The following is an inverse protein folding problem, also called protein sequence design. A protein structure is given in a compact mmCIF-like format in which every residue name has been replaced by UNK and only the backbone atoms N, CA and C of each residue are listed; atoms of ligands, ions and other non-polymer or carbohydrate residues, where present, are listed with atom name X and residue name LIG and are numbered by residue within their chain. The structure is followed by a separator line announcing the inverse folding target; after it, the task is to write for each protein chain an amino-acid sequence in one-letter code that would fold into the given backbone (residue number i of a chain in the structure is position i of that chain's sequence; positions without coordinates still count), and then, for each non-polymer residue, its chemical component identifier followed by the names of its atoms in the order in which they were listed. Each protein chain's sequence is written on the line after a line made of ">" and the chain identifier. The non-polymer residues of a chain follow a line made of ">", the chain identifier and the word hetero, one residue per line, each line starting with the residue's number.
data_IF_975618214878
#
_entry.id   IF_975618214878
#
_cell.length_a   1.000
_cell.length_b   1.000
_cell.length_c   1.000
_cell.angle_alpha   90.00
_cell.angle_beta   90.00
_cell.angle_gamma   90.00
#
_symmetry.space_group_name_H-M   'P 1'
#
loop_
_entity.id
_entity.type
_entity.pdbx_description
1 polymer ?
#
# COMPACT_ATOMS: atom_id res chain seq x y z
N UNK A 1 -19.08 -17.02 64.10
CA UNK A 1 -18.07 -16.30 63.54
C UNK A 1 -18.46 -16.11 61.91
N UNK A 2 -18.60 -15.34 61.20
CA UNK A 2 -19.40 -14.68 59.96
C UNK A 2 -18.16 -14.47 58.90
N UNK A 3 -18.20 -15.30 58.09
CA UNK A 3 -17.53 -15.33 56.66
C UNK A 3 -17.44 -14.11 55.77
N UNK A 4 -16.57 -13.22 56.08
CA UNK A 4 -16.60 -12.58 55.26
C UNK A 4 -16.21 -12.56 53.30
N UNK A 5 -17.29 -12.08 52.25
CA UNK A 5 -16.91 -11.97 51.41
C UNK A 5 -16.33 -11.18 50.78
N UNK A 6 -15.35 -10.38 50.57
CA UNK A 6 -14.49 -9.68 50.11
C UNK A 6 -14.62 -10.14 48.47
N UNK A 7 -15.15 -9.02 47.92
CA UNK A 7 -15.57 -8.93 46.31
C UNK A 7 -14.88 -7.88 45.62
N UNK A 8 -13.53 -8.52 45.26
CA UNK A 8 -12.20 -7.95 44.20
C UNK A 8 -13.40 -7.61 43.18
N UNK A 9 -13.49 -6.10 42.83
CA UNK A 9 -14.27 -5.52 41.78
C UNK A 9 -12.84 -5.13 41.26
N UNK A 10 -12.22 -5.93 39.99
CA UNK A 10 -11.54 -5.10 39.02
C UNK A 10 -11.78 -4.02 38.35
N UNK A 11 -11.31 -2.58 38.55
CA UNK A 11 -11.58 -1.92 37.55
C UNK A 11 -10.74 -2.04 36.46
N UNK A 12 -11.21 -2.42 35.33
CA UNK A 12 -10.45 -2.45 33.61
C UNK A 12 -10.88 -0.90 33.33
N UNK A 13 -9.52 -0.26 33.56
CA UNK A 13 -9.36 1.67 33.15
C UNK A 13 -9.54 1.24 31.56
N UNK A 14 -10.22 1.22 30.51
CA UNK A 14 -10.01 1.52 29.49
C UNK A 14 -9.41 2.56 29.34
N UNK A 15 -8.34 2.69 28.52
CA UNK A 15 -7.40 3.91 28.02
C UNK A 15 -8.14 3.78 26.97
N UNK A 16 -8.79 4.86 26.48
CA UNK A 16 -9.01 5.87 25.49
C UNK A 16 -7.75 6.36 25.07
N UNK A 17 -6.87 5.56 24.19
CA UNK A 17 -6.04 6.06 22.84
C UNK A 17 -7.06 6.86 22.38
N UNK A 18 -6.72 8.83 22.64
CA UNK A 18 -7.42 9.51 21.94
C UNK A 18 -6.61 9.69 20.52
N UNK A 19 -6.90 8.78 19.31
CA UNK A 19 -5.59 9.24 18.19
C UNK A 19 -6.30 10.32 17.70
N UNK A 20 -5.29 11.40 17.47
CA UNK A 20 -5.61 12.68 16.95
C UNK A 20 -6.22 12.30 15.86
N UNK A 21 -7.11 13.25 15.60
CA UNK A 21 -8.03 13.19 13.99
C UNK A 21 -7.17 13.66 12.89
N UNK A 22 -6.84 13.24 11.97
CA UNK A 22 -5.73 13.15 11.03
C UNK A 22 -7.03 14.40 10.22
N UNK A 23 -6.31 16.07 10.02
CA UNK A 23 -7.37 17.20 9.62
C UNK A 23 -6.77 17.34 8.21
N UNK A 24 -5.58 16.71 8.01
CA UNK A 24 -5.30 16.77 6.42
C UNK A 24 -5.05 15.76 5.98
N UNK A 25 -5.76 15.42 4.91
CA UNK A 25 -5.61 13.67 4.35
C UNK A 25 -4.90 13.76 2.74
N UNK A 26 -3.66 13.63 2.63
CA UNK A 26 -3.29 12.86 1.12
C UNK A 26 -4.03 11.58 0.46
N UNK A 27 -4.63 11.70 -0.32
CA UNK A 27 -4.92 10.95 -1.31
C UNK A 27 -4.12 10.83 -2.72
N UNK A 28 -3.64 9.58 -2.74
CA UNK A 28 -2.72 9.34 -4.47
C UNK A 28 -3.42 8.50 -5.35
N UNK A 29 -3.75 8.48 -6.32
CA UNK A 29 -3.25 7.50 -7.40
C UNK A 29 -2.25 7.62 -8.48
N UNK A 30 -1.64 6.84 -9.52
CA UNK A 30 -0.89 7.01 -10.19
C UNK A 30 -1.12 7.51 -11.31
N UNK A 31 -2.29 6.90 -12.16
CA UNK A 31 -2.46 7.19 -13.15
C UNK A 31 -4.21 7.53 -13.52
N UNK A 32 -4.65 8.02 -14.65
CA UNK A 32 -6.15 8.65 -14.78
C UNK A 32 -6.82 7.84 -14.69
N UNK A 33 -7.14 6.27 -14.93
CA UNK A 33 -8.45 6.08 -14.40
C UNK A 33 -8.18 5.11 -13.13
N UNK A 34 -7.16 5.32 -11.98
CA UNK A 34 -7.48 5.31 -11.08
C UNK A 34 -7.40 6.43 -10.16
N UNK A 35 -7.37 7.60 -10.64
CA UNK A 35 -7.90 9.21 -10.05
C UNK A 35 -8.82 9.31 -10.56
N UNK A 36 -9.26 9.04 -11.72
CA UNK A 36 -10.97 9.33 -12.18
C UNK A 36 -12.08 8.51 -10.94
N UNK A 37 -11.47 6.97 -10.33
CA UNK A 37 -11.92 6.31 -10.02
C UNK A 37 -11.77 6.91 -8.13
N UNK A 38 -10.93 7.41 -7.97
CA UNK A 38 -10.93 7.83 -6.67
C UNK A 38 -11.72 9.11 -6.49
N UNK A 39 -11.38 9.92 -7.06
CA UNK A 39 -12.36 11.15 -7.21
C UNK A 39 -13.91 11.06 -7.06
N UNK A 40 -13.90 10.04 -8.18
CA UNK A 40 -15.45 9.54 -7.97
C UNK A 40 -15.81 9.57 -6.87
N UNK A 41 -15.27 8.47 -6.10
CA UNK A 41 -15.70 7.50 -5.10
C UNK A 41 -15.41 8.71 -3.21
N UNK A 42 -14.54 9.67 -3.38
CA UNK A 42 -14.12 10.45 -2.63
C UNK A 42 -14.88 11.97 -2.28
N UNK A 43 -15.10 12.46 -3.79
CA UNK A 43 -15.22 13.82 -3.50
C UNK A 43 -16.69 13.93 -3.37
N UNK A 44 -17.85 14.76 -2.32
CA UNK A 44 -18.93 15.13 -2.89
C UNK A 44 -19.30 15.50 -3.43
N UNK A 45 -20.84 15.48 -4.42
CA UNK A 45 -21.47 16.30 -5.52
C UNK A 45 -21.07 17.76 -5.79
N UNK A 46 -20.22 18.42 -6.27
CA UNK A 46 -20.70 20.10 -6.37
C UNK A 46 -19.38 20.24 -5.08
N UNK A 47 -18.40 19.46 -4.37
CA UNK A 47 -17.34 20.08 -4.13
C UNK A 47 -16.66 20.94 -4.74
N UNK A 48 -16.47 21.88 -4.35
CA UNK A 48 -15.38 22.97 -4.30
C UNK A 48 -13.62 22.53 -4.29
N UNK A 49 -13.07 22.30 -5.99
CA UNK A 49 -12.16 21.88 -5.88
C UNK A 49 -11.25 23.08 -6.30
N UNK A 50 -10.00 23.06 -5.30
CA UNK A 50 -8.92 24.46 -5.75
C UNK A 50 -8.08 23.37 -6.48
N UNK A 51 -7.49 23.57 -7.37
CA UNK A 51 -6.32 23.21 -7.99
C UNK A 51 -4.81 24.24 -7.93
N UNK A 52 -4.01 23.21 -7.41
CA UNK A 52 -2.45 24.31 -7.10
C UNK A 52 -1.42 23.23 -8.31
N UNK A 53 -0.60 23.71 -8.96
CA UNK A 53 0.36 22.95 -9.82
C UNK A 53 1.57 23.59 -9.42
N UNK A 54 2.43 22.45 -8.99
CA UNK A 54 4.04 22.18 -8.12
C UNK A 54 4.96 21.08 -8.92
N UNK A 55 6.16 22.05 -9.10
CA UNK A 55 6.90 21.28 -10.14
C UNK A 55 6.29 20.06 -11.14
N UNK A 56 5.40 20.42 -11.89
CA UNK A 56 4.04 19.72 -13.10
C UNK A 56 3.64 18.72 -12.40
N UNK A 57 3.29 18.77 -11.00
CA UNK A 57 2.32 18.04 -10.23
C UNK A 57 1.12 19.07 -10.20
N UNK A 58 0.23 18.08 -10.38
CA UNK A 58 -1.26 19.13 -9.75
C UNK A 58 -2.10 18.61 -8.70
N UNK A 59 -1.97 19.20 -7.55
CA UNK A 59 -2.71 19.13 -6.16
C UNK A 59 -4.29 19.65 -6.33
N UNK A 60 -5.21 18.72 -5.98
CA UNK A 60 -6.69 19.01 -6.06
C UNK A 60 -6.46 19.31 -4.30
N UNK A 61 -7.04 20.39 -3.97
CA UNK A 61 -7.62 20.67 -2.19
C UNK A 61 -9.00 20.46 -2.26
N UNK A 62 -9.25 20.22 -1.47
CA UNK A 62 -10.60 20.56 -1.01
C UNK A 62 -11.10 20.05 0.57
N UNK A 63 -12.06 21.02 1.25
CA UNK A 63 -12.75 20.98 2.02
C UNK A 63 -13.81 20.55 2.10
N UNK A 64 -13.61 19.04 3.09
CA UNK A 64 -15.22 18.23 3.12
C UNK A 64 -15.07 17.82 4.41
N UNK A 65 -16.28 17.50 5.13
CA UNK A 65 -16.67 17.07 6.65
C UNK A 65 -15.69 17.74 7.79
N UNK A 66 -15.13 18.99 7.60
CA UNK A 66 -13.96 19.32 8.48
C UNK A 66 -13.12 19.23 8.40
N UNK A 67 -12.73 18.48 7.02
CA UNK A 67 -10.89 17.75 6.83
C UNK A 67 -10.73 18.54 5.64
N UNK A 68 -9.59 18.90 4.78
CA UNK A 68 -8.66 18.78 3.84
C UNK A 68 -8.37 17.90 3.58
N UNK A 69 -8.86 17.39 2.29
CA UNK A 69 -8.45 16.70 1.48
C UNK A 69 -7.15 17.39 0.20
N UNK A 70 -6.14 16.30 -0.16
CA UNK A 70 -5.65 16.90 -0.76
C UNK A 70 -4.82 15.57 -1.76
N UNK A 71 -5.04 15.75 -3.18
CA UNK A 71 -5.70 14.91 -4.03
C UNK A 71 -4.53 15.08 -5.70
N UNK A 72 -3.57 14.25 -5.31
CA UNK A 72 -2.73 14.75 -6.36
C UNK A 72 -3.02 12.51 -7.12
N UNK A 73 -2.04 12.89 -8.19
CA UNK A 73 -1.96 12.07 -9.43
C UNK A 73 -0.26 11.64 -9.31
N UNK A 74 0.01 10.69 -8.80
CA UNK A 74 1.71 10.37 -8.50
C UNK A 74 2.73 10.61 -10.42
N UNK A 75 2.09 10.16 -11.09
CA UNK A 75 2.61 9.24 -12.54
C UNK A 75 3.03 7.63 -11.88
N UNK A 76 3.64 6.89 -12.80
CA UNK A 76 3.54 5.89 -12.88
C UNK A 76 4.96 5.45 -12.64
N UNK A 77 5.52 4.54 -11.81
CA UNK A 77 6.23 3.92 -11.48
C UNK A 77 7.15 4.93 -9.85
N UNK A 78 8.07 3.90 -9.26
CA UNK A 78 8.67 4.19 -7.93
C UNK A 78 8.94 5.71 -8.28
N UNK A 79 10.30 6.40 -9.08
CA UNK A 79 10.74 7.66 -8.99
C UNK A 79 9.23 8.69 -9.04
N UNK A 80 8.33 8.60 -9.90
CA UNK A 80 7.27 9.74 -10.12
C UNK A 80 6.95 9.70 -8.36
N UNK A 81 6.43 8.02 -8.07
CA UNK A 81 5.86 8.10 -6.77
C UNK A 81 6.61 8.77 -5.69
N UNK A 82 7.63 8.52 -5.20
CA UNK A 82 8.79 9.46 -4.44
C UNK A 82 8.42 10.75 -4.60
N UNK A 83 9.10 11.10 -5.67
CA UNK A 83 8.79 12.64 -6.27
C UNK A 83 7.52 13.36 -5.70
N UNK A 84 6.62 13.04 -6.40
CA UNK A 84 5.36 13.69 -5.44
C UNK A 84 4.91 13.17 -4.57
N UNK A 85 4.80 12.52 -3.39
CA UNK A 85 5.03 12.29 -2.30
C UNK A 85 5.51 13.30 -1.11
N UNK A 86 6.91 13.18 -1.87
CA UNK A 86 7.00 14.33 -1.08
C UNK A 86 7.18 15.76 -1.14
N UNK A 87 6.66 16.09 -2.34
CA UNK A 87 6.06 17.48 -2.55
C UNK A 87 4.65 17.14 -1.66
N UNK A 88 4.25 16.87 -2.40
CA UNK A 88 3.01 16.67 -1.36
C UNK A 88 3.10 16.95 0.33
N UNK A 89 4.11 16.08 1.20
CA UNK A 89 4.69 16.38 2.23
C UNK A 89 5.01 17.85 2.71
N UNK A 90 6.22 17.95 1.81
CA UNK A 90 6.39 19.75 2.01
C UNK A 90 5.72 20.55 2.02
N UNK A 91 4.86 20.54 0.94
CA UNK A 91 3.95 21.73 0.41
C UNK A 91 2.26 21.59 0.74
N UNK A 92 1.96 20.60 1.82
CA UNK A 92 0.58 20.49 1.78
C UNK A 92 0.51 20.16 3.77
N UNK A 93 1.43 18.98 3.76
CA UNK A 93 1.61 18.65 5.42
C UNK A 93 0.85 17.88 5.80
N UNK A 94 0.55 16.75 5.10
CA UNK A 94 -0.95 15.78 5.20
C UNK A 94 -0.28 14.95 6.66
N UNK A 95 -1.29 14.90 7.31
CA UNK A 95 -1.08 13.91 8.82
C UNK A 95 -1.52 12.40 8.33
N UNK A 96 -1.58 12.09 7.36
CA UNK A 96 -1.81 10.69 7.01
C UNK A 96 -1.80 10.85 5.16
N UNK A 97 -1.40 9.89 4.33
CA UNK A 97 -1.63 9.65 2.63
C UNK A 97 -2.22 7.97 2.85
N UNK A 98 -3.63 8.02 2.15
CA UNK A 98 -3.89 6.60 1.65
C UNK A 98 -3.55 6.83 -0.16
N UNK A 99 -2.56 5.41 -0.29
CA UNK A 99 -2.86 5.12 -1.72
C UNK A 99 -3.57 4.29 -2.40
N UNK A 100 -4.47 4.56 -3.00
CA UNK A 100 -5.60 3.96 -4.05
C UNK A 100 -5.38 3.59 -5.90
N UNK A 101 -5.00 2.18 -6.03
CA UNK A 101 -4.38 1.93 -7.33
C UNK A 101 -4.94 0.39 -7.69
N UNK A 102 -4.26 -0.29 -8.81
CA UNK A 102 -4.87 -1.25 -9.23
C UNK A 102 -3.46 -2.05 -8.92
N UNK A 103 -3.56 -3.31 -8.62
CA UNK A 103 -2.31 -4.42 -9.12
C UNK A 103 -2.51 -5.94 -9.45
N UNK A 104 -1.78 -6.46 -9.83
CA UNK A 104 -1.43 -8.05 -10.37
C UNK A 104 -1.45 -9.03 -8.57
N UNK A 105 -2.39 -9.43 -8.99
CA UNK A 105 -2.17 -11.12 -7.94
C UNK A 105 -1.05 -11.50 -7.88
N UNK A 106 -0.69 -11.98 -6.88
CA UNK A 106 0.64 -13.29 -6.93
C UNK A 106 -0.08 -14.50 -5.85
N UNK A 107 -0.70 -14.13 -4.93
CA UNK A 107 -1.25 -15.53 -4.64
C UNK A 107 -2.49 -15.98 -5.15
N UNK A 108 -2.41 -17.27 -5.27
CA UNK A 108 -3.57 -18.26 -6.38
C UNK A 108 -5.07 -18.21 -6.11
N UNK A 109 -4.89 -17.80 -4.56
CA UNK A 109 -6.49 -17.68 -4.29
C UNK A 109 -7.09 -16.53 -4.90
N UNK A 110 -6.29 -15.13 -5.24
CA UNK A 110 -6.68 -14.18 -5.43
C UNK A 110 -7.51 -14.40 -6.79
N UNK A 111 -8.90 -13.22 -7.00
CA UNK A 111 -9.28 -12.95 -8.67
C UNK A 111 -9.56 -11.74 -8.98
N UNK A 112 -9.41 -11.54 -10.09
CA UNK A 112 -9.80 -10.22 -10.68
C UNK A 112 -10.76 -9.28 -10.18
N UNK A 113 -10.61 -8.07 -9.30
CA UNK A 113 -11.80 -7.78 -8.73
C UNK A 113 -11.64 -7.28 -7.37
N UNK A 114 -10.87 -8.34 -6.79
CA UNK A 114 -10.55 -8.44 -5.32
C UNK A 114 -9.82 -7.51 -5.11
N UNK A 115 -9.89 -6.82 -3.46
CA UNK A 115 -9.32 -5.77 -2.96
C UNK A 115 -8.48 -6.17 -1.92
N UNK A 116 -7.03 -6.30 -1.89
CA UNK A 116 -6.01 -6.20 -0.86
C UNK A 116 -5.39 -5.07 -0.12
N UNK A 117 -5.16 -4.79 0.62
CA UNK A 117 -4.68 -4.25 1.83
C UNK A 117 -3.21 -5.00 2.70
N UNK A 118 -1.91 -4.37 2.02
CA UNK A 118 -1.09 -5.34 2.67
C UNK A 118 -0.56 -4.66 3.92
N UNK A 119 -0.22 -4.99 5.16
CA UNK A 119 0.19 -4.72 6.51
C UNK A 119 1.58 -3.78 6.03
N UNK A 120 2.73 -4.49 5.02
CA UNK A 120 3.97 -4.10 5.06
C UNK A 120 3.89 -4.20 3.16
N UNK A 121 5.22 -3.49 3.57
CA UNK A 121 5.28 -3.49 1.84
C UNK A 121 7.07 -3.44 1.65
N UNK A 122 7.24 -4.10 0.23
CA UNK A 122 8.66 -4.52 0.11
C UNK A 122 9.25 -4.20 -1.21
N UNK A 123 10.53 -3.97 -1.68
CA UNK A 123 11.09 -3.54 -3.05
C UNK A 123 11.46 -5.21 -3.61
N UNK A 124 10.84 -4.86 -4.87
CA UNK A 124 11.48 -5.99 -5.70
C UNK A 124 12.62 -5.68 -6.30
N UNK A 125 12.96 -4.95 -6.52
CA UNK A 125 14.75 -4.35 -7.24
C UNK A 125 15.56 -3.77 -6.85
N UNK A 126 14.96 -3.84 -5.07
CA UNK A 126 16.48 -3.34 -4.51
C UNK A 126 17.00 -4.76 -4.29
N UNK A 127 17.95 -5.31 -4.66
CA UNK A 127 18.85 -6.55 -5.04
C UNK A 127 20.25 -6.29 -5.36
N UNK A 128 20.79 -7.75 -4.56
CA UNK A 128 22.51 -7.68 -5.69
C UNK A 128 22.33 -9.11 -7.08
N UNK A 129 22.93 -8.59 -7.78
CA UNK A 129 22.95 -9.17 -9.33
C UNK A 129 24.26 -10.22 -9.24
N UNK A 130 24.41 -11.21 -8.73
CA UNK A 130 25.33 -11.94 -7.97
C UNK A 130 26.01 -12.97 -9.30
N UNK A 131 27.25 -13.60 -9.58
CA UNK A 131 27.66 -14.04 -11.00
C UNK A 131 27.39 -15.38 -10.14
N UNK A 132 27.19 -16.78 -10.83
CA UNK A 132 27.11 -18.03 -10.98
C UNK A 132 28.96 -18.36 -10.19
N UNK A 133 28.48 -19.44 -9.35
CA UNK A 133 30.29 -19.91 -8.82
C UNK A 133 30.68 -21.04 -9.82
N UNK A 134 31.72 -20.92 -10.14
CA UNK A 134 32.79 -21.53 -11.17
C UNK A 134 32.70 -23.11 -10.59
N UNK A 135 33.24 -23.33 -9.68
CA UNK A 135 33.43 -24.78 -8.95
C UNK A 135 32.06 -25.19 -8.63
N UNK A 136 31.35 -24.52 -8.17
CA UNK A 136 29.95 -24.90 -7.96
C UNK A 136 28.51 -24.97 -8.79
N UNK A 137 28.55 -25.84 -9.05
CA UNK A 137 27.04 -25.81 -9.92
C UNK A 137 26.41 -25.67 -9.07
N UNK A 138 24.79 -24.54 -9.44
CA UNK A 138 24.27 -24.11 -8.79
C UNK A 138 24.02 -23.40 -7.71
N UNK A 139 25.07 -22.95 -7.64
CA UNK A 139 25.71 -21.96 -6.45
C UNK A 139 25.87 -20.39 -7.13
N UNK A 140 26.35 -19.08 -6.43
CA UNK A 140 26.43 -18.02 -6.63
C UNK A 140 27.98 -17.76 -5.62
N UNK A 141 28.47 -16.56 -5.99
CA UNK A 141 29.32 -15.92 -5.22
C UNK A 141 28.71 -14.84 -4.65
N UNK A 142 28.76 -15.11 -3.56
CA UNK A 142 28.14 -14.10 -2.14
C UNK A 142 29.05 -13.72 -1.60
N UNK A 143 28.99 -12.05 -1.78
CA UNK A 143 30.42 -11.13 -1.11
C UNK A 143 30.25 -11.62 1.13
N UNK A 144 31.48 -11.68 1.17
CA UNK A 144 30.86 -11.48 2.72
C UNK A 144 30.25 -10.63 3.31
N UNK A 145 30.03 -9.59 3.04
CA UNK A 145 29.44 -8.39 3.58
C UNK A 145 27.73 -8.42 3.45
N UNK A 146 27.42 -9.19 2.09
CA UNK A 146 26.03 -9.73 2.11
C UNK A 146 25.41 -10.82 2.86
N UNK A 147 23.99 -10.45 3.36
CA UNK A 147 23.27 -11.12 4.02
C UNK A 147 21.93 -11.42 3.27
N UNK A 148 21.38 -12.51 1.91
CA UNK A 148 20.07 -12.31 2.05
C UNK A 148 19.72 -12.51 2.57
N UNK A 149 18.41 -11.57 2.83
CA UNK A 149 16.93 -11.84 3.90
C UNK A 149 15.86 -13.52 3.39
N UNK A 150 16.06 -13.13 2.09
CA UNK A 150 15.65 -14.29 1.12
C UNK A 150 15.79 -15.45 0.29
N UNK A 151 15.58 -16.35 0.26
CA UNK A 151 15.69 -16.77 -1.29
C UNK A 151 15.96 -16.17 -2.40
N UNK A 152 17.11 -16.44 -3.74
CA UNK A 152 17.42 -15.92 -4.68
C UNK A 152 16.06 -16.13 -5.98
N UNK A 153 16.00 -15.61 -6.65
CA UNK A 153 15.30 -16.39 -8.26
C UNK A 153 16.53 -15.70 -9.18
N UNK A 154 16.93 -17.02 -9.46
CA UNK A 154 18.35 -17.11 -10.50
C UNK A 154 19.57 -16.16 -9.61
N UNK A 155 20.01 -15.23 -10.43
CA UNK A 155 20.89 -14.13 -10.06
C UNK A 155 20.54 -13.28 -9.27
N UNK A 156 19.24 -12.90 -8.87
CA UNK A 156 18.47 -12.20 -8.11
C UNK A 156 18.64 -12.42 -6.86
N UNK A 157 19.22 -11.57 -5.78
CA UNK A 157 19.66 -11.87 -4.28
C UNK A 157 18.84 -10.36 -3.61
N UNK A 158 17.39 -10.46 -3.11
CA UNK A 158 16.86 -9.37 -2.31
C UNK A 158 17.75 -8.63 -1.58
N UNK A 159 17.77 -7.61 -1.35
CA UNK A 159 18.33 -6.91 -0.44
C UNK A 159 17.60 -5.79 0.56
N UNK A 160 18.06 -5.26 1.46
CA UNK A 160 17.34 -4.50 2.73
C UNK A 160 17.92 -2.92 1.71
N UNK A 161 17.25 -1.94 1.94
CA UNK A 161 17.15 -0.41 1.52
C UNK A 161 17.70 0.28 2.81
N UNK A 162 19.01 1.45 2.65
CA UNK A 162 19.27 2.12 3.93
C UNK A 162 18.50 3.42 3.72
N UNK A 163 18.04 3.55 4.69
CA UNK A 163 17.20 4.99 4.70
C UNK A 163 17.53 6.00 6.09
N UNK A 164 17.57 7.11 5.81
CA UNK A 164 17.59 7.55 6.85
C UNK A 164 16.16 8.72 7.68
N UNK A 165 16.11 8.61 8.10
CA UNK A 165 14.42 8.71 8.52
C UNK A 165 14.78 10.50 9.00
N UNK A 166 13.26 11.56 9.15
CA UNK A 166 13.35 12.81 9.74
C UNK A 166 13.76 12.41 11.17
N UNK A 167 14.74 13.07 11.46
CA UNK A 167 14.84 13.15 13.07
C UNK A 167 15.99 12.41 13.08
N UNK A 168 16.44 11.31 12.59
CA UNK A 168 17.48 10.18 13.19
C UNK A 168 19.25 10.86 12.23
N UNK A 169 19.96 10.77 12.87
CA UNK A 169 21.36 10.69 12.48
C UNK A 169 21.72 9.92 11.75
N UNK A 170 21.26 8.32 12.06
CA UNK A 170 22.32 6.92 11.11
C UNK A 170 21.12 7.01 10.64
N UNK A 171 21.47 6.21 9.43
CA UNK A 171 20.86 5.69 8.16
C UNK A 171 20.09 3.74 8.75
N UNK A 172 19.03 3.43 9.17
CA UNK A 172 18.22 2.35 9.25
C UNK A 172 18.27 1.45 8.15
N UNK A 173 18.88 0.22 8.39
CA UNK A 173 18.89 -0.80 6.84
C UNK A 173 17.37 -1.60 7.45
N UNK A 174 16.35 -1.11 6.01
CA UNK A 174 14.81 -2.03 6.54
C UNK A 174 14.65 -2.51 5.22
N UNK A 175 14.10 -4.00 5.62
CA UNK A 175 13.45 -4.28 4.73
C UNK A 175 12.29 -4.62 3.88
N UNK A 176 11.48 -4.16 5.11
CA UNK A 176 9.49 -4.01 4.74
C UNK A 176 9.01 -2.57 5.45
N UNK A 177 8.59 -1.85 4.59
CA UNK A 177 7.87 -0.77 5.45
C UNK A 177 6.44 -0.86 5.82
N UNK A 178 6.46 -0.65 7.15
CA UNK A 178 4.99 -1.39 7.72
C UNK A 178 3.86 -0.05 7.57
N UNK A 179 2.72 -0.30 6.96
CA UNK A 179 1.20 0.68 7.14
C UNK A 179 1.36 1.29 8.89
N UNK A 180 0.74 2.10 8.67
CA UNK A 180 0.04 3.16 9.95
C UNK A 180 -0.56 2.00 10.39
N UNK A 181 -0.20 1.81 12.35
CA UNK A 181 -1.21 0.75 12.90
C UNK A 181 -2.84 1.26 12.80
N UNK A 182 -2.78 2.85 12.85
CA UNK A 182 -3.83 3.16 12.96
C UNK A 182 -5.27 3.34 12.05
N UNK A 183 -4.53 3.46 10.72
CA UNK A 183 -5.14 3.19 9.16
C UNK A 183 -5.38 1.77 9.20
N UNK A 184 -4.41 1.30 9.77
CA UNK A 184 -4.65 -0.10 9.56
C UNK A 184 -5.63 -0.99 10.26
N UNK A 185 -5.97 -0.71 11.64
CA UNK A 185 -7.15 -1.07 12.36
C UNK A 185 -8.04 -0.28 11.30
N UNK A 186 -8.34 0.65 11.09
CA UNK A 186 -9.64 1.50 10.49
C UNK A 186 -9.91 0.59 9.61
N UNK A 187 -9.15 -0.02 8.49
CA UNK A 187 -9.28 -1.04 7.24
C UNK A 187 -9.63 -2.27 7.49
N UNK A 188 -9.57 -2.24 8.70
CA UNK A 188 -10.02 -3.60 9.49
C UNK A 188 -11.47 -3.57 9.37
N UNK A 189 -12.05 -2.40 10.36
CA UNK A 189 -12.76 -2.71 10.78
C UNK A 189 -14.43 -1.99 9.52
N UNK A 190 -13.46 -1.54 8.71
CA UNK A 190 -14.67 -0.89 7.63
C UNK A 190 -14.23 -1.79 6.21
N UNK A 191 -13.40 -1.98 5.71
CA UNK A 191 -13.12 -2.60 4.20
C UNK A 191 -13.87 -3.54 4.12
N UNK A 192 -13.91 -4.76 5.39
CA UNK A 192 -15.40 -5.82 4.97
C UNK A 192 -16.35 -5.74 4.59
N UNK A 193 -16.78 -4.69 4.58
CA UNK A 193 -18.30 -4.18 4.88
C UNK A 193 -19.15 -3.70 3.43
N UNK A 194 -17.66 -3.23 2.78
CA UNK A 194 -17.48 -2.11 1.35
C UNK A 194 -18.22 -3.76 0.21
N UNK A 195 -19.02 -2.90 -0.68
CA UNK A 195 -19.65 -4.11 -1.25
C UNK A 195 -19.36 -3.82 -2.68
N UNK A 196 -17.82 -4.85 -3.03
CA UNK A 196 -17.33 -5.05 -4.23
C UNK A 196 -17.76 -5.95 -4.96
N UNK A 197 -17.61 -5.72 -6.57
CA UNK A 197 -17.61 -6.84 -7.36
C UNK A 197 -16.22 -7.35 -8.45
N UNK A 198 -16.37 -8.70 -8.86
CA UNK A 198 -15.91 -9.31 -9.62
C UNK A 198 -16.32 -9.01 -10.87
N UNK A 199 -15.71 -9.20 -12.27
CA UNK A 199 -15.64 -8.64 -13.27
C UNK A 199 -16.64 -9.39 -13.57
N UNK A 200 -17.36 -10.91 -13.58
CA UNK A 200 -18.44 -11.68 -13.57
C UNK A 200 -19.97 -11.20 -12.74
N UNK A 201 -19.53 -10.41 -12.22
CA UNK A 201 -21.10 -9.58 -11.20
C UNK A 201 -20.59 -10.18 -9.59
N UNK A 202 -19.87 -11.58 -9.77
CA UNK A 202 -19.90 -11.77 -8.17
C UNK A 202 -19.76 -11.04 -7.32
N UNK A 203 -19.65 -11.85 -5.97
CA UNK A 203 -19.20 -10.66 -4.87
C UNK A 203 -17.33 -10.99 -4.96
N UNK A 204 -16.85 -9.46 -4.87
CA UNK A 204 -15.39 -9.58 -4.52
C UNK A 204 -15.06 -9.49 -3.17
N UNK A 205 -13.69 -9.97 -3.02
CA UNK A 205 -13.25 -9.74 -1.44
C UNK A 205 -12.62 -8.84 -0.97
N UNK A 206 -12.73 -8.28 0.33
CA UNK A 206 -11.50 -7.48 0.54
C UNK A 206 -10.26 -8.42 1.50
N UNK A 207 -9.24 -8.48 1.67
CA UNK A 207 -8.20 -9.17 1.90
C UNK A 207 -7.25 -7.97 2.59
N UNK A 208 -7.35 -8.10 3.85
CA UNK A 208 -6.47 -7.56 4.84
C UNK A 208 -5.29 -8.14 5.45
N UNK A 209 -4.07 -7.54 5.55
CA UNK A 209 -2.37 -8.01 5.39
C UNK A 209 -2.15 -8.85 4.71
N UNK A 210 -0.47 -9.36 5.04
CA UNK A 210 0.62 -10.02 4.32
C UNK A 210 0.97 -8.78 3.21
N UNK A 211 2.03 -8.86 2.34
CA UNK A 211 3.08 -8.45 2.16
C UNK A 211 2.59 -7.78 0.29
N UNK A 212 2.87 -6.64 0.44
CA UNK A 212 2.71 -5.85 -0.99
C UNK A 212 4.21 -5.63 -1.70
N UNK A 213 4.20 -5.82 -3.03
CA UNK A 213 5.90 -6.13 -3.12
C UNK A 213 5.57 -5.07 -4.58
N UNK A 214 6.74 -3.96 -4.43
CA UNK A 214 6.67 -3.10 -5.82
C UNK A 214 7.80 -3.11 -6.41
N UNK A 215 8.04 -2.94 -7.93
CA UNK A 215 9.11 -2.59 -8.80
C UNK A 215 8.92 -1.90 -10.24
N UNK A 216 10.17 -1.59 -10.71
CA UNK A 216 9.72 -0.63 -11.84
C UNK A 216 9.49 -1.85 -13.00
N UNK A 217 8.28 -2.73 -12.70
CA UNK A 217 8.18 -3.77 -13.94
C UNK A 217 6.83 -4.14 -13.97
N UNK A 218 6.47 -4.11 -15.23
CA UNK A 218 4.90 -4.95 -15.49
C UNK A 218 5.47 -6.18 -15.22
N UNK A 219 4.64 -6.62 -14.08
CA UNK A 219 4.56 -8.33 -14.10
C UNK A 219 3.54 -9.17 -14.25
N UNK A 220 4.08 -10.05 -15.49
CA UNK A 220 3.14 -10.84 -16.28
C UNK A 220 4.06 -11.93 -16.52
N UNK A 221 4.59 -13.11 -15.75
CA UNK A 221 5.72 -13.85 -15.67
C UNK A 221 5.16 -14.84 -14.64
N UNK A 222 4.29 -16.12 -14.88
CA UNK A 222 4.21 -17.02 -13.59
C UNK A 222 4.81 -17.59 -12.87
N UNK A 223 6.22 -17.86 -13.45
CA UNK A 223 7.74 -18.45 -12.41
C UNK A 223 8.14 -17.67 -11.46
N UNK A 224 8.00 -16.04 -11.76
CA UNK A 224 8.52 -14.98 -10.86
C UNK A 224 6.95 -14.84 -9.97
N UNK A 225 6.00 -15.03 -10.37
CA UNK A 225 4.89 -14.43 -9.72
C UNK A 225 4.51 -15.90 -8.34
N UNK A 226 5.12 -17.10 -8.78
CA UNK A 226 4.50 -18.36 -7.89
C UNK A 226 5.56 -18.31 -6.81
N UNK A 227 7.04 -17.97 -7.62
CA UNK A 227 8.02 -17.65 -6.77
C UNK A 227 8.02 -17.08 -5.55
N UNK A 228 7.65 -15.62 -6.07
CA UNK A 228 7.50 -14.62 -5.22
C UNK A 228 6.40 -14.61 -3.95
N UNK A 229 5.58 -15.20 -4.28
CA UNK A 229 4.38 -15.70 -3.24
C UNK A 229 4.77 -16.88 -2.46
N UNK A 230 5.97 -17.84 -2.81
CA UNK A 230 5.84 -19.16 -2.33
C UNK A 230 7.39 -18.74 -1.15
N UNK A 231 8.19 -18.10 -1.68
CA UNK A 231 9.41 -17.59 -0.97
C UNK A 231 9.32 -15.93 -0.12
N UNK A 232 8.66 -15.08 -1.07
CA UNK A 232 8.65 -13.75 -0.37
C UNK A 232 7.97 -13.47 0.46
N UNK A 233 7.05 -14.16 0.37
CA UNK A 233 5.23 -14.01 0.63
C UNK A 233 4.49 -12.74 0.38
N UNK A 234 5.12 -12.77 -0.97
CA UNK A 234 4.12 -10.94 -1.63
C UNK A 234 3.15 -11.96 -2.09
N UNK A 235 2.04 -11.37 -1.98
CA UNK A 235 0.72 -10.77 -2.21
C UNK A 235 -0.03 -10.69 -3.40
N UNK A 236 0.78 -9.38 -3.66
CA UNK A 236 0.63 -8.53 -4.70
C UNK A 236 1.82 -8.31 -5.21
N UNK A 237 1.70 -7.89 -6.69
CA UNK A 237 2.54 -6.24 -7.17
C UNK A 237 1.78 -5.37 -8.08
N UNK A 238 2.83 -4.06 -7.89
CA UNK A 238 2.16 -2.76 -8.49
C UNK A 238 3.78 -2.35 -8.36
N UNK A 239 3.71 -1.24 -8.91
CA UNK A 239 4.77 -0.49 -9.53
C UNK A 239 4.90 1.03 -8.42
N UNK A 240 4.41 1.36 -7.52
CA UNK A 240 4.22 2.78 -6.60
C UNK A 240 4.47 2.59 -4.95
N UNK A 241 3.47 1.43 -4.72
CA UNK A 241 3.02 2.17 -3.32
C UNK A 241 4.53 1.36 -1.98
N UNK A 242 5.75 0.64 -2.92
CA UNK A 242 6.93 0.35 -1.50
C UNK A 242 7.68 2.32 -1.60
N UNK A 243 7.48 2.70 -2.86
CA UNK A 243 7.69 3.83 -2.75
C UNK A 243 7.54 5.10 -2.46
N UNK A 244 6.28 4.85 -1.92
CA UNK A 244 5.09 5.93 -1.61
C UNK A 244 5.20 5.68 0.52
N UNK A 245 5.34 4.12 0.41
CA UNK A 245 5.62 3.81 1.98
C UNK A 245 7.08 4.36 2.65
N UNK A 246 7.73 3.93 1.72
CA UNK A 246 9.16 4.53 2.10
C UNK A 246 9.74 5.54 2.34
N UNK A 247 9.09 6.91 1.35
CA UNK A 247 8.76 8.08 1.65
C UNK A 247 7.91 8.91 2.97
N UNK A 248 7.00 8.34 3.41
CA UNK A 248 6.17 8.16 4.35
C UNK A 248 7.04 7.42 5.72
N UNK A 249 8.00 6.26 5.52
CA UNK A 249 8.31 6.08 6.90
C UNK A 249 9.64 7.31 6.88
N UNK A 250 10.35 7.94 6.04
CA UNK A 250 11.44 8.61 5.60
C UNK A 250 10.71 9.55 6.72
N UNK A 251 9.87 10.40 6.03
CA UNK A 251 9.19 11.35 6.89
C UNK A 251 8.50 11.81 8.13
N UNK A 252 8.03 10.25 8.71
CA UNK A 252 7.36 10.35 9.64
C UNK A 252 5.60 9.86 9.26
N UNK A 253 5.15 10.14 8.34
CA UNK A 253 3.92 10.41 7.53
C UNK A 253 3.42 8.90 7.51
N UNK A 254 2.04 8.91 8.31
CA UNK A 254 1.51 7.77 8.43
C UNK A 254 0.66 7.70 6.77
N UNK A 255 1.24 5.85 6.65
CA UNK A 255 0.48 5.26 5.20
C UNK A 255 -0.15 4.27 4.80
N UNK A 256 -0.97 4.40 4.29
CA UNK A 256 -1.75 3.41 4.41
C UNK A 256 -2.23 3.11 2.57
N UNK A 257 -2.21 1.42 1.75
CA UNK A 257 -1.96 1.54 0.47
C UNK A 257 -3.12 0.23 -0.02
N UNK A 258 -4.05 0.38 -0.45
CA UNK A 258 -5.29 0.36 -1.06
C UNK A 258 -5.48 -0.35 -2.57
N UNK A 259 -5.37 -1.81 -2.81
CA UNK A 259 -4.89 -2.08 -4.56
C UNK A 259 -6.27 -3.25 -4.90
N UNK A 260 -6.97 -2.60 -5.78
CA UNK A 260 -7.93 -3.74 -6.75
C UNK A 260 -6.60 -4.94 -7.66
N UNK A 261 -7.30 -5.60 -7.71
CA UNK A 261 -6.66 -6.58 -8.72
C UNK A 261 -7.52 -6.41 -10.17
N UNK A 262 -6.57 -6.54 -10.73
CA UNK A 262 -6.81 -6.02 -12.65
C UNK A 262 -6.46 -7.68 -13.09
N UNK A 263 -5.28 -8.00 -12.87
CA UNK A 263 -4.90 -9.06 -13.40
C UNK A 263 -4.14 -10.27 -12.31
N UNK A 264 -3.85 -11.14 -12.93
CA UNK A 264 -2.91 -12.27 -11.99
C UNK A 264 -1.63 -12.05 -12.05
N UNK A 265 -0.91 -11.41 -12.59
CA UNK A 265 0.82 -11.16 -12.46
C UNK A 265 1.21 -12.64 -13.30
N UNK A 266 0.46 -13.06 -14.46
CA UNK A 266 0.84 -14.05 -15.29
C UNK A 266 0.28 -15.42 -14.85
N UNK A 267 -0.20 -15.51 -13.52
CA UNK A 267 -1.01 -16.35 -12.89
C UNK A 267 -2.17 -16.46 -13.96
N UNK A 268 -2.62 -15.90 -14.38
CA UNK A 268 -4.28 -16.05 -15.89
C UNK A 268 -3.39 -17.42 -16.67
N UNK A 269 -4.24 -17.82 -17.12
CA UNK A 269 -4.66 -18.30 -18.64
C UNK A 269 -4.79 -17.28 -19.36
N UNK A 270 -3.61 -17.20 -20.78
CA UNK A 270 -4.04 -16.71 -21.49
C UNK A 270 -3.15 -15.42 -21.68
N UNK A 271 -4.02 -14.26 -22.46
CA UNK A 271 -3.78 -12.74 -22.46
C UNK A 271 -3.77 -12.14 -20.93
N UNK A 272 -3.10 -10.86 -20.54
CA UNK A 272 -2.96 -10.77 -19.12
C UNK A 272 -4.56 -9.76 -19.44
N UNK A 273 -4.67 -9.81 -17.82
CA UNK A 273 -6.51 -9.05 -18.06
C UNK A 273 -6.39 -7.81 -17.41
N UNK A 274 -5.35 -6.90 -17.58
CA UNK A 274 -4.95 -5.88 -16.63
C UNK A 274 -5.98 -5.02 -17.44
N UNK A 275 -6.10 -4.65 -18.99
CA UNK A 275 -6.11 -3.42 -19.15
C UNK A 275 -8.00 -3.64 -19.21
N UNK A 276 -8.43 -4.60 -19.55
CA UNK A 276 -10.14 -5.04 -19.45
C UNK A 276 -10.74 -4.88 -18.16
N UNK A 277 -9.97 -5.62 -16.95
CA UNK A 277 -10.26 -5.13 -15.64
C UNK A 277 -9.98 -3.73 -14.83
N UNK A 278 -9.14 -2.65 -15.53
CA UNK A 278 -8.36 -1.67 -14.68
C UNK A 278 -9.61 -0.64 -14.06
N UNK A 279 -10.62 -0.52 -14.63
CA UNK A 279 -11.47 0.60 -14.16
C UNK A 279 -12.56 -0.24 -13.10
N UNK A 280 -12.89 -1.13 -13.20
CA UNK A 280 -13.21 -2.00 -11.75
C UNK A 280 -12.56 -1.99 -10.80
N UNK A 281 -10.80 -2.61 -11.02
CA UNK A 281 -10.22 -2.69 -10.05
C UNK A 281 -9.68 -1.58 -9.49
N UNK A 282 -10.05 -0.70 -10.33
CA UNK A 282 -9.59 0.88 -9.55
C UNK A 282 -10.83 1.63 -8.59
N UNK A 283 -12.14 1.19 -9.35
CA UNK A 283 -13.24 1.55 -8.87
C UNK A 283 -13.56 0.66 -7.40
N UNK A 284 -13.08 -0.48 -7.00
CA UNK A 284 -13.32 -1.32 -6.07
C UNK A 284 -11.89 -1.02 -4.88
N UNK A 285 -11.23 -0.21 -5.24
CA UNK A 285 -10.02 -0.03 -4.69
C UNK A 285 -10.32 1.55 -3.66
N UNK A 286 -11.15 2.29 -4.95
CA UNK A 286 -11.39 3.67 -4.21
C UNK A 286 -12.46 3.89 -3.78
N UNK A 287 -14.03 2.66 -4.05
CA UNK A 287 -14.76 2.90 -2.79
C UNK A 287 -14.27 2.16 -1.09
N UNK A 288 -13.10 1.40 -1.78
CA UNK A 288 -12.72 1.13 0.02
C UNK A 288 -12.01 1.70 0.63
N UNK A 289 -11.21 2.72 -0.14
CA UNK A 289 -10.25 3.68 0.20
C UNK A 289 -11.46 4.84 0.78
N UNK A 290 -12.45 5.01 0.05
CA UNK A 290 -13.59 6.19 0.63
C UNK A 290 -13.98 5.84 1.80
N UNK A 291 -14.12 4.55 2.47
CA UNK A 291 -15.11 4.36 3.16
C UNK A 291 -14.04 4.34 4.48
N UNK A 292 -12.94 3.88 4.04
CA UNK A 292 -11.73 4.17 5.09
C UNK A 292 -11.61 5.51 5.44
N UNK A 293 -11.45 6.71 4.70
CA UNK A 293 -11.21 7.84 5.01
C UNK A 293 -12.47 7.97 5.77
N UNK A 294 -13.57 7.93 5.28
CA UNK A 294 -14.75 8.31 6.25
C UNK A 294 -14.98 7.65 7.32
N UNK A 295 -14.03 6.44 8.05
CA UNK A 295 -13.78 5.75 9.11
C UNK A 295 -13.24 6.65 9.94
N UNK A 296 -11.94 7.22 9.65
CA UNK A 296 -10.91 8.36 10.10
C UNK A 296 -11.30 8.89 10.44
N UNK A 297 -12.12 9.50 10.00
CA UNK A 297 -13.08 10.83 10.00
C UNK A 297 -13.71 10.73 11.22
N UNK A 298 -14.62 9.76 11.32
CA UNK A 298 -15.75 9.13 12.57
C UNK A 298 -15.58 8.70 13.69
N UNK A 299 -14.40 8.51 14.36
CA UNK A 299 -13.61 8.13 15.07
C UNK A 299 -13.48 9.33 16.16
N UNK A 300 -14.34 10.10 16.48
CA UNK A 300 -14.02 11.57 17.01
C UNK A 300 -14.78 10.82 18.60
#
# INVERSE_FOLDING_TARGET
>A
MPFALLCFFSLFSAVSVYASPFKTIGLVSAWDPEMKALKRAVLAPGANVRNTEIDGTVFSEVQQRGRRLVIWMSGVSMINAAMSTQLAIDHFHPDAILFSGIAGGLDPSFQPGDVVIPERWIHQAEAAWLNRDPERSGSYVIPEYFRPRYPNFGNIFPDDVWVVRKGDTTPHRVHAFAMDPNLFDAARVTAPKVSIRRPDGSKANVVIGGIGMSGPIFLDDRSFRDFAFQKWHARIHEMEGTAIAQVGYSNRVPILIVRGLSDLAGGQRGVNQEERNTQLAASNAAEVTAEIVEQIESAQ
#
